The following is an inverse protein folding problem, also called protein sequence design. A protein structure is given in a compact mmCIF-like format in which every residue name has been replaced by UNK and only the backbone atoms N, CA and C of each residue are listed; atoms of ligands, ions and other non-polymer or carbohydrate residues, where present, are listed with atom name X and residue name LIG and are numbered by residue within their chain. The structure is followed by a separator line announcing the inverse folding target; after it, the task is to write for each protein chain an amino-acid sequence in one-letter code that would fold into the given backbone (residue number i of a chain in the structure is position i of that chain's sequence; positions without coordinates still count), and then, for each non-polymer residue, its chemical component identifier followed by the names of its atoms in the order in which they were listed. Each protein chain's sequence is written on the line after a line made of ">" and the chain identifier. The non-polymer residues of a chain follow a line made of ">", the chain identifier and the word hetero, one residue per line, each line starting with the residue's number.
data_IF_919817243235
#
_entry.id   IF_919817243235
#
_cell.length_a   1.000
_cell.length_b   1.000
_cell.length_c   1.000
_cell.angle_alpha   90.00
_cell.angle_beta   90.00
_cell.angle_gamma   90.00
#
_symmetry.space_group_name_H-M   'P 1'
#
loop_
_entity.id
_entity.type
_entity.pdbx_description
1 polymer ?
#
# COMPACT_ATOMS: atom_id res chain seq x y z
N UNK A 1 -1.60 -19.42 -7.14
CA UNK A 1 -1.33 -18.44 -6.47
C UNK A 1 -0.87 -17.12 -7.93
N UNK A 2 -1.39 -15.63 -7.03
CA UNK A 2 -1.53 -15.34 -8.18
C UNK A 2 0.26 -14.63 -8.20
N UNK A 3 0.48 -13.49 -8.92
CA UNK A 3 1.85 -12.49 -8.48
C UNK A 3 2.21 -12.08 -8.07
N UNK A 4 1.48 -11.56 -6.77
CA UNK A 4 1.68 -11.55 -5.86
C UNK A 4 2.43 -12.37 -4.79
N UNK A 5 1.76 -13.27 -4.92
CA UNK A 5 2.34 -14.45 -4.05
C UNK A 5 4.08 -14.93 -4.73
N UNK A 6 4.06 -15.06 -6.18
CA UNK A 6 5.25 -15.36 -6.45
C UNK A 6 6.49 -14.65 -6.51
N UNK A 7 5.63 -12.81 -5.91
CA UNK A 7 6.57 -11.90 -5.78
C UNK A 7 7.59 -12.15 -4.61
N UNK A 8 6.67 -12.69 -3.26
CA UNK A 8 6.49 -12.31 -1.59
C UNK A 8 7.64 -13.55 -1.58
N UNK A 9 7.91 -14.49 -2.52
CA UNK A 9 8.15 -15.91 -2.20
C UNK A 9 9.59 -15.24 -2.97
N UNK A 10 9.78 -14.63 -4.08
CA UNK A 10 11.23 -14.11 -4.20
C UNK A 10 12.15 -13.56 -3.27
N UNK A 11 11.45 -12.82 -1.73
CA UNK A 11 12.23 -12.20 -1.25
C UNK A 11 12.57 -12.61 -0.13
N UNK A 12 13.58 -12.31 0.76
CA UNK A 12 13.90 -12.77 1.85
C UNK A 12 13.29 -13.28 2.28
N UNK A 13 13.45 -14.62 3.10
CA UNK A 13 12.30 -14.76 3.98
C UNK A 13 12.45 -14.22 5.11
N UNK A 14 13.28 -13.21 5.73
CA UNK A 14 13.23 -12.46 6.89
C UNK A 14 12.02 -11.19 6.40
N UNK A 15 11.43 -11.18 5.90
CA UNK A 15 10.81 -10.11 5.48
C UNK A 15 9.47 -10.36 4.99
N UNK A 16 9.19 -12.02 4.55
CA UNK A 16 8.15 -12.20 3.89
C UNK A 16 6.63 -11.97 4.96
N UNK A 17 6.54 -12.62 6.05
CA UNK A 17 5.78 -12.02 7.19
C UNK A 17 5.49 -10.92 7.19
N UNK A 18 6.12 -9.41 6.66
CA UNK A 18 5.91 -8.04 6.88
C UNK A 18 5.01 -8.26 5.79
N UNK A 19 5.40 -8.56 4.45
CA UNK A 19 4.53 -8.49 3.39
C UNK A 19 3.70 -9.22 3.30
N UNK A 20 3.12 -9.98 4.24
CA UNK A 20 1.79 -10.75 4.02
C UNK A 20 1.18 -9.90 4.98
N UNK A 21 1.95 -9.34 5.86
CA UNK A 21 0.78 -8.29 6.57
C UNK A 21 0.16 -7.27 6.09
N UNK A 22 1.46 -6.31 5.52
CA UNK A 22 0.84 -5.44 4.20
C UNK A 22 -0.16 -5.73 3.16
N UNK A 23 -0.25 -6.98 2.58
CA UNK A 23 -1.03 -7.49 1.95
C UNK A 23 -2.07 -7.74 2.33
N UNK A 24 -2.40 -8.03 3.34
CA UNK A 24 -3.36 -8.15 4.40
C UNK A 24 -4.23 -7.22 4.26
N UNK A 25 -3.12 -6.59 4.95
CA UNK A 25 -4.01 -5.07 5.52
C UNK A 25 -4.67 -4.34 4.04
N UNK A 26 -3.95 -4.20 3.29
CA UNK A 26 -4.47 -3.48 2.04
C UNK A 26 -5.52 -4.42 1.40
N UNK A 27 -5.60 -5.70 1.34
CA UNK A 27 -6.63 -6.65 0.71
C UNK A 27 -7.90 -6.12 1.19
N UNK A 28 -8.47 -5.94 3.01
CA UNK A 28 -9.11 -5.98 3.94
C UNK A 28 -9.60 -4.41 3.53
N UNK A 29 -8.91 -3.69 3.55
CA UNK A 29 -9.35 -2.07 3.55
C UNK A 29 -9.81 -1.93 1.32
N UNK A 30 -10.06 -2.63 1.25
CA UNK A 30 -10.03 -2.48 -0.32
C UNK A 30 -10.04 -4.08 -1.20
N UNK A 31 -11.52 -4.03 -0.63
CA UNK A 31 -11.74 -5.56 -0.99
C UNK A 31 -12.00 -5.71 -2.78
N UNK A 32 -12.36 -4.43 -3.36
CA UNK A 32 -13.03 -4.49 -4.66
C UNK A 32 -11.84 -4.31 -5.60
N UNK A 33 -10.67 -4.25 -4.72
CA UNK A 33 -9.44 -3.89 -5.58
C UNK A 33 -8.79 -5.13 -6.28
N UNK A 34 -8.61 -5.21 -7.63
CA UNK A 34 -7.68 -6.36 -7.82
C UNK A 34 -5.93 -6.14 -7.72
N UNK A 35 -5.88 -7.54 -7.43
CA UNK A 35 -4.25 -7.66 -7.15
C UNK A 35 -3.16 -7.81 -8.51
N UNK A 36 -2.84 -7.33 -8.89
CA UNK A 36 -1.87 -7.68 -9.92
C UNK A 36 -0.61 -7.07 -9.99
N UNK A 37 0.74 -7.09 -10.64
CA UNK A 37 1.89 -6.82 -10.57
C UNK A 37 2.01 -5.25 -11.79
N UNK A 38 2.61 -4.72 -11.35
CA UNK A 38 2.85 -3.82 -12.92
C UNK A 38 4.09 -3.05 -11.77
N UNK A 39 5.29 -2.08 -13.34
CA UNK A 39 5.80 -1.86 -12.62
C UNK A 39 7.01 -2.82 -11.97
N UNK A 40 6.56 -4.32 -11.60
CA UNK A 40 7.85 -5.11 -10.96
C UNK A 40 7.18 -5.07 -9.60
N UNK A 41 5.91 -4.37 -9.29
CA UNK A 41 5.61 -4.31 -7.86
C UNK A 41 4.33 -5.24 -7.46
N UNK A 42 3.96 -5.56 -6.49
CA UNK A 42 2.72 -6.17 -5.98
C UNK A 42 1.86 -4.51 -5.99
N UNK A 43 0.35 -4.33 -6.71
CA UNK A 43 0.12 -3.39 -7.49
C UNK A 43 -2.01 -3.79 -6.69
N UNK A 44 -2.71 -2.77 -6.37
CA UNK A 44 -3.93 -3.07 -6.33
C UNK A 44 -4.56 -2.01 -7.07
N UNK A 45 -5.08 -2.40 -7.85
CA UNK A 45 -5.97 -2.28 -9.16
C UNK A 45 -7.06 -2.28 -9.14
N UNK A 46 -8.33 -0.83 -9.25
CA UNK A 46 -9.66 -0.91 -9.89
C UNK A 46 -9.79 0.18 -10.54
N UNK A 47 -9.91 0.26 -12.27
CA UNK A 47 -10.19 1.39 -12.92
C UNK A 47 -8.70 2.16 -13.39
N UNK A 48 -7.83 1.92 -12.11
CA UNK A 48 -6.46 2.85 -12.04
C UNK A 48 -5.56 1.79 -11.26
N UNK A 49 -4.23 1.82 -11.42
CA UNK A 49 -3.67 2.05 -10.13
C UNK A 49 -3.76 2.46 -8.80
N UNK A 50 -4.29 1.66 -7.49
CA UNK A 50 -4.15 2.84 -6.21
C UNK A 50 -3.11 2.42 -5.64
N UNK A 51 -3.25 2.15 -5.33
CA UNK A 51 -1.39 1.76 -4.21
C UNK A 51 -0.54 0.35 -4.73
N UNK A 52 0.71 0.03 -4.25
CA UNK A 52 1.67 -0.08 -4.99
C UNK A 52 2.41 -0.54 -3.16
N UNK A 53 3.23 -1.76 -3.20
CA UNK A 53 4.15 -1.85 -2.47
C UNK A 53 5.33 -2.86 -2.99
N UNK A 54 6.33 -2.62 -1.84
CA UNK A 54 7.58 -2.89 -3.05
C UNK A 54 8.58 -3.17 -1.11
N UNK A 55 9.36 -4.30 -1.67
CA UNK A 55 10.62 -4.79 -0.98
C UNK A 55 11.52 -3.66 -0.88
N UNK A 56 12.57 -2.73 -0.40
CA UNK A 56 13.86 -2.14 -0.49
C UNK A 56 14.68 -2.88 0.37
N UNK A 57 15.88 -2.73 0.21
CA UNK A 57 16.62 -3.08 1.30
C UNK A 57 16.35 -2.80 2.65
N UNK A 58 16.24 -2.65 3.06
CA UNK A 58 15.67 -1.71 4.90
C UNK A 58 14.46 -1.27 5.08
N UNK A 59 13.49 -1.26 3.94
CA UNK A 59 12.44 -1.10 4.18
C UNK A 59 11.46 -1.52 3.11
N UNK A 60 10.17 -1.67 3.38
CA UNK A 60 8.91 -1.72 2.32
C UNK A 60 8.47 -0.23 2.11
N UNK A 61 8.11 -0.11 0.61
CA UNK A 61 7.76 1.33 0.00
C UNK A 61 6.72 1.22 -0.32
N UNK A 62 5.82 1.95 0.19
CA UNK A 62 4.59 2.04 -0.27
C UNK A 62 4.21 3.33 -1.04
N UNK A 63 3.75 3.25 -2.06
CA UNK A 63 3.52 3.43 -3.31
C UNK A 63 1.93 4.40 -3.73
N UNK A 64 1.41 5.10 -2.60
CA UNK A 64 0.03 5.57 -2.99
C UNK A 64 0.15 6.95 -4.01
N UNK A 65 1.35 7.59 -3.88
CA UNK A 65 1.22 8.86 -5.25
C UNK A 65 1.16 9.72 -4.46
N UNK A 66 0.91 11.01 -4.60
CA UNK A 66 1.81 12.15 -4.38
C UNK A 66 -0.13 13.27 -3.18
N UNK A 67 -0.57 12.64 -3.53
CA UNK A 67 -1.91 13.20 -3.05
C UNK A 67 -2.08 12.52 -1.45
N UNK A 68 -1.73 11.32 -1.60
CA UNK A 68 -1.75 10.34 -0.62
C UNK A 68 -0.71 10.91 0.39
N UNK A 69 0.38 11.15 0.21
CA UNK A 69 1.77 11.86 1.12
C UNK A 69 1.54 12.83 1.65
N UNK A 70 0.61 13.88 0.77
CA UNK A 70 0.34 15.28 1.00
C UNK A 70 -1.14 14.84 2.73
N UNK A 71 -1.91 14.17 1.71
CA UNK A 71 -3.25 14.14 3.04
C UNK A 71 -2.43 13.60 4.26
N UNK A 72 -2.04 12.35 3.95
CA UNK A 72 -1.66 11.87 5.35
C UNK A 72 -0.19 12.94 6.01
N UNK A 73 0.19 13.65 5.82
CA UNK A 73 1.59 14.01 5.73
C UNK A 73 1.52 14.10 7.26
N UNK A 74 0.51 14.67 8.60
CA UNK A 74 0.73 14.56 9.68
C UNK A 74 0.96 13.15 10.83
N UNK A 75 0.54 12.57 10.00
CA UNK A 75 0.64 10.80 10.24
C UNK A 75 1.95 9.83 9.96
N UNK A 76 2.54 10.54 8.87
CA UNK A 76 3.38 10.10 8.59
C UNK A 76 5.38 10.69 8.97
N UNK A 77 5.05 11.67 10.10
CA UNK A 77 5.82 12.26 10.78
C UNK A 77 6.77 10.98 11.17
N UNK A 78 7.97 10.96 10.99
CA UNK A 78 9.22 10.08 11.80
C UNK A 78 9.02 8.76 10.61
N UNK A 79 8.37 8.83 9.23
CA UNK A 79 8.68 8.05 8.36
C UNK A 79 9.47 8.58 7.28
N UNK A 80 10.35 8.25 6.28
CA UNK A 80 10.85 9.21 5.04
C UNK A 80 9.78 8.86 4.37
N UNK A 81 10.08 10.10 3.80
CA UNK A 81 8.70 10.20 2.64
C UNK A 81 9.46 10.74 1.47
N UNK A 82 8.77 10.94 0.00
CA UNK A 82 9.71 11.41 -1.06
C UNK A 82 7.98 11.76 -1.73
N UNK A 83 8.12 11.97 -3.01
CA UNK A 83 7.18 12.77 -3.57
C UNK A 83 5.43 11.71 -3.91
N UNK A 84 5.78 10.11 -4.23
CA UNK A 84 4.87 9.81 -4.18
C UNK A 84 4.82 8.06 -3.47
N UNK A 85 5.90 8.42 -2.13
CA UNK A 85 6.36 7.28 -1.82
C UNK A 85 6.60 7.50 -0.46
N UNK A 86 6.22 6.23 0.65
CA UNK A 86 6.80 6.09 1.76
C UNK A 86 7.66 4.94 2.60
N UNK A 87 8.37 5.12 3.06
CA UNK A 87 9.20 4.44 3.82
C UNK A 87 8.93 3.72 4.97
N UNK A 88 9.18 2.32 5.07
CA UNK A 88 8.73 1.49 6.26
C UNK A 88 9.85 0.64 6.97
N UNK A 89 10.51 1.39 7.57
CA UNK A 89 11.50 0.29 7.78
C UNK A 89 11.53 -0.88 8.39
N UNK A 90 12.28 -1.41 8.42
CA UNK A 90 12.16 -2.96 8.39
C UNK A 90 12.28 -3.63 10.03
N UNK A 91 12.88 -2.42 10.56
CA UNK A 91 13.36 -2.69 12.00
C UNK A 91 12.43 -2.12 13.25
N UNK A 92 11.42 -1.39 12.49
CA UNK A 92 10.03 -1.02 13.59
C UNK A 92 9.04 -1.40 13.12
N UNK A 93 7.97 -1.67 14.29
CA UNK A 93 6.39 -1.79 13.73
C UNK A 93 5.58 -1.35 12.74
N UNK A 94 5.01 -2.13 11.91
CA UNK A 94 4.77 -1.92 10.97
C UNK A 94 3.69 -0.95 11.27
N UNK A 95 3.00 0.36 10.70
CA UNK A 95 2.05 1.16 10.90
C UNK A 95 0.92 0.10 10.23
N UNK A 96 -0.02 -0.65 10.56
CA UNK A 96 -0.91 -1.32 9.63
C UNK A 96 -2.38 -0.15 9.30
N UNK A 97 -2.80 0.54 10.18
CA UNK A 97 -4.06 0.96 10.69
C UNK A 97 -3.49 2.23 9.60
N UNK A 98 -2.21 2.68 9.72
CA UNK A 98 -2.03 3.89 9.07
C UNK A 98 -2.06 2.89 7.08
N UNK A 99 -1.64 2.10 7.05
CA UNK A 99 -1.56 1.89 6.16
C UNK A 99 -3.12 1.74 5.55
N UNK A 100 -3.74 1.03 5.88
CA UNK A 100 -5.36 0.89 5.83
C UNK A 100 -5.98 1.79 5.10
N UNK A 101 -5.59 3.00 5.75
CA UNK A 101 -6.32 4.69 5.47
C UNK A 101 -6.00 4.75 4.86
N UNK A 102 -4.57 4.57 4.35
CA UNK A 102 -4.20 5.61 2.81
C UNK A 102 -5.03 4.43 2.13
N UNK A 103 -4.51 2.94 2.22
CA UNK A 103 -5.48 2.40 0.95
C UNK A 103 -6.50 2.68 0.81
N UNK A 104 -7.86 3.07 1.62
CA UNK A 104 -9.09 3.44 1.67
C UNK A 104 -9.07 4.82 0.73
N UNK A 105 -8.42 5.99 1.63
CA UNK A 105 -8.06 7.05 0.62
C UNK A 105 -8.14 6.90 -0.40
N UNK A 106 -6.84 6.21 -1.16
CA UNK A 106 -6.70 6.64 -2.07
C UNK A 106 -7.67 5.79 -3.07
N UNK A 107 -7.87 4.56 -2.81
CA UNK A 107 -8.92 4.02 -3.33
C UNK A 107 -10.24 5.10 -4.00
N UNK A 108 -10.82 5.68 -2.47
CA UNK A 108 -11.75 6.87 -2.82
C UNK A 108 -11.51 7.96 -3.99
N UNK A 109 -10.14 8.15 -3.50
CA UNK A 109 -9.70 9.34 -4.88
C UNK A 109 -9.77 8.97 -6.43
N UNK A 110 -9.50 7.77 -6.53
CA UNK A 110 -8.70 6.95 -7.48
C UNK A 110 -10.51 6.53 -8.54
N UNK A 111 -11.18 6.30 -7.43
CA UNK A 111 -12.08 5.25 -8.19
C UNK A 111 -13.69 6.36 -7.99
N UNK A 112 -13.08 7.52 -7.39
CA UNK A 112 -14.84 8.05 -7.45
C UNK A 112 -15.68 7.81 -6.44
N UNK A 113 -15.33 6.90 -5.75
CA UNK A 113 -16.09 5.90 -4.70
C UNK A 113 -16.16 6.08 -3.56
N UNK A 114 -16.89 6.69 -2.53
CA UNK A 114 -16.61 6.84 -1.20
C UNK A 114 -17.58 5.84 -0.15
N UNK A 115 -17.07 5.36 0.72
CA UNK A 115 -18.02 4.80 1.43
C UNK A 115 -19.03 5.87 1.89
N UNK A 116 -18.46 6.79 2.32
CA UNK A 116 -19.35 8.27 3.20
C UNK A 116 -20.08 9.14 2.05
N UNK A 117 -19.72 8.88 0.53
CA UNK A 117 -20.27 10.07 -0.11
C UNK A 117 -21.38 9.00 -0.85
N UNK A 118 -21.57 7.82 -0.97
CA UNK A 118 -23.30 7.25 -1.47
C UNK A 118 -24.23 7.28 -0.93
N UNK A 119 -24.11 8.46 0.13
CA UNK A 119 -25.55 9.51 0.44
C UNK A 119 -25.92 10.67 -0.48
N UNK A 120 -24.83 10.75 -1.16
CA UNK A 120 -24.62 12.27 -2.44
C UNK A 120 -26.08 11.82 -3.09
#
# INVERSE_FOLDING_TARGET
>A
MNGIDTYIQQQDPAIRPRLHAIRDTIREAIPAAEERISWGMPTYWKRHNVIHFAAGKRHIGIYPGPDAVIEFAARLQGYKTSKGAIQLPNDRELPLDLVAHIARWNFEQVTGASIEKKQR
#
